data_IF_790336661610
#
_entry.id   IF_790336661610
#
_cell.length_a   1.000
_cell.length_b   1.000
_cell.length_c   1.000
_cell.angle_alpha   90.00
_cell.angle_beta   90.00
_cell.angle_gamma   90.00
#
_symmetry.space_group_name_H-M   'P 1'
#
loop_
_entity.id
_entity.type
_entity.pdbx_description
1 polymer ?
#
# COMPACT_ATOMS: atom_id res chain seq x y z
N UNK A 1 -0.52 -5.22 2.79
CA UNK A 1 -1.00 -4.86 4.09
C UNK A 1 -1.63 -3.89 3.95
N UNK A 2 -3.00 -4.53 4.64
CA UNK A 2 -4.35 -3.69 4.79
C UNK A 2 -4.23 -2.94 6.57
N UNK A 3 -4.60 -1.83 6.23
CA UNK A 3 -3.98 -1.26 7.26
C UNK A 3 -5.23 -1.07 8.41
N UNK A 4 -6.51 -1.73 8.56
CA UNK A 4 -7.10 -2.03 8.94
C UNK A 4 -7.89 -3.45 9.31
N UNK A 5 -8.63 -3.91 10.25
CA UNK A 5 -9.09 -5.27 10.44
C UNK A 5 -10.75 -4.94 9.80
N UNK A 6 -10.91 -5.52 8.85
CA UNK A 6 -12.25 -5.80 8.59
C UNK A 6 -13.18 -6.11 9.13
N UNK A 7 -14.41 -6.03 9.38
CA UNK A 7 -15.50 -6.43 10.26
C UNK A 7 -16.01 -7.93 8.94
N UNK A 8 -16.10 -8.91 9.57
CA UNK A 8 -17.41 -10.17 8.68
C UNK A 8 -15.91 -10.33 7.47
N UNK A 9 -14.10 -10.54 7.54
CA UNK A 9 -13.47 -10.59 7.07
C UNK A 9 -12.38 -11.58 7.52
N UNK A 10 -11.74 -12.65 7.03
CA UNK A 10 -10.86 -13.56 7.74
C UNK A 10 -9.35 -12.74 6.94
N UNK A 11 -8.56 -12.28 8.04
CA UNK A 11 -7.39 -11.64 7.72
C UNK A 11 -6.42 -12.19 8.52
N UNK A 12 -5.04 -12.24 7.71
CA UNK A 12 -3.91 -12.99 8.11
C UNK A 12 -2.73 -11.83 8.78
N UNK A 13 -2.50 -11.84 10.37
CA UNK A 13 -1.41 -11.46 11.23
C UNK A 13 -0.43 -12.37 10.86
N UNK A 14 0.63 -11.50 10.93
CA UNK A 14 2.20 -11.83 11.06
C UNK A 14 3.05 -10.99 12.10
N UNK A 15 3.12 -11.81 13.02
CA UNK A 15 4.16 -11.12 14.40
C UNK A 15 5.45 -12.07 14.35
N UNK A 16 6.44 -11.26 15.34
CA UNK A 16 7.47 -12.15 15.65
C UNK A 16 6.67 -12.59 17.20
N UNK A 17 7.01 -13.66 17.37
CA UNK A 17 6.29 -15.09 18.66
C UNK A 17 7.20 -16.12 18.63
N UNK A 18 7.70 -16.49 19.70
CA UNK A 18 8.08 -17.90 19.88
C UNK A 18 6.91 -18.76 19.49
N UNK A 19 8.05 -19.81 18.25
CA UNK A 19 7.34 -20.99 17.57
C UNK A 19 6.16 -21.53 18.65
N UNK A 20 4.79 -21.95 17.94
CA UNK A 20 4.21 -22.82 18.34
C UNK A 20 3.39 -24.03 17.04
N UNK A 21 3.59 -25.34 17.26
CA UNK A 21 2.93 -26.14 16.42
C UNK A 21 1.60 -26.08 15.78
N UNK A 22 0.91 -26.18 14.75
CA UNK A 22 -0.51 -25.74 14.88
C UNK A 22 -1.25 -27.80 15.19
N UNK A 23 -2.74 -27.33 15.60
CA UNK A 23 -3.25 -26.83 15.54
C UNK A 23 -3.20 -25.94 16.67
N UNK A 24 -3.12 -24.78 17.13
CA UNK A 24 -3.68 -24.05 18.20
C UNK A 24 -4.99 -22.73 17.94
N UNK A 25 -5.43 -22.61 18.60
CA UNK A 25 -6.55 -21.38 18.66
C UNK A 25 -5.85 -20.50 19.16
N UNK A 26 -6.47 -19.29 18.36
CA UNK A 26 -6.04 -17.76 19.00
C UNK A 26 -6.91 -16.98 19.03
N UNK A 27 -6.84 -16.57 19.95
CA UNK A 27 -7.57 -14.88 20.65
C UNK A 27 -6.45 -13.74 20.67
N UNK A 28 -7.23 -12.43 20.00
CA UNK A 28 -6.26 -11.54 20.38
C UNK A 28 -7.40 -10.32 21.27
N UNK A 29 -6.81 -9.66 21.58
CA UNK A 29 -6.93 -9.04 22.83
C UNK A 29 -6.86 -7.77 22.42
N UNK A 30 -7.78 -6.74 22.68
CA UNK A 30 -7.28 -4.92 22.57
C UNK A 30 -7.96 -4.42 24.23
N UNK A 31 -6.62 -4.28 24.91
CA UNK A 31 -6.81 -3.21 25.86
C UNK A 31 -6.89 -1.09 25.39
N UNK A 32 -7.59 -0.51 25.88
CA UNK A 32 -7.71 0.77 25.98
C UNK A 32 -7.00 1.51 26.74
N UNK A 33 -6.23 1.04 28.09
CA UNK A 33 -5.76 1.33 28.88
C UNK A 33 -5.11 0.56 29.89
N UNK A 34 -4.41 0.67 30.70
CA UNK A 34 -3.21 -0.47 31.24
C UNK A 34 -4.77 -1.17 32.39
N UNK A 35 -5.36 -0.41 33.18
CA UNK A 35 -6.88 -0.97 33.72
C UNK A 35 -7.76 -0.96 33.35
N UNK A 36 -7.79 -1.30 32.29
CA UNK A 36 -9.36 -1.71 31.48
C UNK A 36 -9.36 -2.82 30.99
N UNK A 37 -10.36 -3.82 31.79
CA UNK A 37 -10.82 -4.82 31.34
C UNK A 37 -10.60 -5.58 29.76
N UNK A 38 -9.91 -6.34 29.17
CA UNK A 38 -9.35 -6.51 27.89
C UNK A 38 -10.97 -6.55 27.30
N UNK A 39 -10.83 -6.14 25.60
CA UNK A 39 -11.61 -6.58 24.87
C UNK A 39 -11.40 -7.68 23.96
N UNK A 40 -12.18 -8.47 23.41
CA UNK A 40 -11.98 -9.56 22.22
C UNK A 40 -11.87 -8.99 21.31
N UNK A 41 -10.65 -8.80 20.39
CA UNK A 41 -10.74 -8.34 19.38
C UNK A 41 -10.89 -8.82 18.10
N UNK A 42 -10.23 -9.98 17.96
CA UNK A 42 -10.54 -11.03 16.78
C UNK A 42 -10.20 -12.69 17.72
N UNK A 43 -10.52 -13.46 16.93
CA UNK A 43 -10.61 -15.09 17.32
C UNK A 43 -10.11 -15.43 15.76
N UNK A 44 -9.19 -16.65 16.35
CA UNK A 44 -8.99 -17.73 14.94
C UNK A 44 -7.98 -18.64 15.05
N UNK A 45 -7.10 -19.00 14.49
CA UNK A 45 -5.93 -20.58 14.39
C UNK A 45 -4.48 -19.60 13.85
N UNK A 46 -3.79 -20.50 14.31
CA UNK A 46 -2.92 -20.32 13.66
C UNK A 46 -2.46 -20.94 12.52
N UNK A 47 -2.37 -20.11 11.54
CA UNK A 47 -2.03 -20.76 10.21
C UNK A 47 -1.14 -21.57 9.38
N UNK A 48 0.31 -21.11 9.31
CA UNK A 48 1.38 -21.33 9.23
C UNK A 48 2.91 -20.79 9.77
N UNK A 49 3.79 -21.08 10.12
CA UNK A 49 5.01 -20.58 10.72
C UNK A 49 5.99 -20.25 9.26
N UNK A 50 5.78 -19.34 8.69
CA UNK A 50 6.71 -18.60 7.76
C UNK A 50 7.12 -17.69 7.11
N UNK A 51 8.69 -17.42 7.69
CA UNK A 51 9.57 -16.44 8.08
C UNK A 51 9.41 -15.93 6.17
N UNK A 52 9.26 -16.45 5.29
CA UNK A 52 9.63 -16.51 4.17
C UNK A 52 8.34 -15.39 3.35
N UNK A 53 7.65 -15.46 4.13
CA UNK A 53 6.01 -14.47 3.62
C UNK A 53 5.75 -12.63 3.41
N UNK A 54 5.99 -12.86 2.38
CA UNK A 54 6.56 -11.66 2.29
C UNK A 54 5.36 -10.61 2.26
N UNK A 55 5.08 -9.60 3.10
CA UNK A 55 3.91 -8.33 3.20
C UNK A 55 4.68 -7.36 2.47
N UNK A 56 3.54 -6.77 1.75
CA UNK A 56 3.88 -5.54 0.76
C UNK A 56 2.59 -4.44 1.24
N UNK A 57 3.25 -3.03 1.30
CA UNK A 57 2.09 -2.35 1.80
C UNK A 57 2.35 -1.36 0.41
N UNK A 58 0.69 -1.28 -0.24
CA UNK A 58 1.10 -0.49 -1.14
C UNK A 58 0.50 1.12 -1.16
N UNK A 59 1.09 2.28 -1.33
CA UNK A 59 1.18 3.30 -1.77
C UNK A 59 0.62 3.75 -2.84
N UNK A 60 -0.48 4.60 -3.02
CA UNK A 60 -0.97 5.27 -4.02
C UNK A 60 -0.82 6.30 -4.09
N UNK A 61 -0.02 7.21 -5.05
CA UNK A 61 -0.39 8.80 -5.24
C UNK A 61 -0.85 8.79 -6.43
N UNK A 62 -1.91 9.53 -6.00
CA UNK A 62 -2.67 10.25 -6.90
C UNK A 62 -2.35 11.94 -7.49
N UNK A 63 -2.82 12.22 -8.57
CA UNK A 63 -2.59 13.07 -9.43
C UNK A 63 -4.00 13.38 -10.35
N UNK A 64 -4.20 14.66 -11.05
CA UNK A 64 -5.51 15.23 -11.31
C UNK A 64 -5.13 15.59 -12.91
N UNK A 65 -5.97 15.10 -13.66
CA UNK A 65 -5.94 14.91 -15.12
C UNK A 65 -6.44 16.88 -15.63
N UNK A 66 -5.41 17.57 -15.58
CA UNK A 66 -5.70 18.95 -15.49
C UNK A 66 -6.30 19.46 -17.38
N UNK A 67 -5.15 18.61 -18.30
CA UNK A 67 -5.76 18.73 -19.47
C UNK A 67 -5.93 17.22 -20.26
N UNK A 68 -6.89 17.07 -20.93
CA UNK A 68 -7.02 15.72 -21.71
C UNK A 68 -7.06 16.37 -23.02
N UNK A 69 -6.48 15.23 -23.79
CA UNK A 69 -6.59 15.16 -25.28
C UNK A 69 -6.52 13.66 -26.30
N UNK A 70 -7.91 13.05 -26.12
CA UNK A 70 -7.96 11.90 -26.96
C UNK A 70 -7.26 10.62 -25.22
N UNK A 71 -6.09 10.12 -26.02
CA UNK A 71 -5.58 9.30 -25.25
C UNK A 71 -4.32 10.20 -24.44
N UNK A 72 -4.37 11.04 -24.41
CA UNK A 72 -2.83 12.13 -23.68
C UNK A 72 -3.48 13.10 -22.58
N UNK A 73 -2.90 12.91 -21.50
CA UNK A 73 -3.57 13.84 -20.59
C UNK A 73 -1.98 14.43 -19.80
N UNK A 74 -2.27 15.67 -19.10
CA UNK A 74 -1.42 16.39 -18.57
C UNK A 74 -2.08 16.71 -16.93
N UNK A 75 -1.23 15.62 -16.43
CA UNK A 75 -1.61 14.95 -14.97
C UNK A 75 -0.54 16.18 -14.54
N UNK A 76 -1.13 16.58 -12.94
CA UNK A 76 -0.54 17.82 -11.61
C UNK A 76 -0.69 17.23 -11.14
N UNK A 77 -0.63 17.37 -9.83
CA UNK A 77 -0.18 17.30 -8.33
C UNK A 77 -0.15 15.54 -7.90
N UNK A 78 0.58 15.23 -8.93
CA UNK A 78 1.13 13.48 -8.29
C UNK A 78 2.30 13.83 -7.75
N UNK A 79 3.02 14.67 -8.54
CA UNK A 79 4.24 15.27 -8.03
C UNK A 79 4.86 16.65 -8.32
N UNK A 80 6.10 17.08 -7.63
CA UNK A 80 6.00 18.35 -7.41
C UNK A 80 7.30 18.81 -8.22
N UNK A 81 7.86 17.99 -7.80
CA UNK A 81 9.46 18.28 -8.47
C UNK A 81 9.70 17.22 -10.08
N UNK A 82 10.16 18.30 -11.01
CA UNK A 82 10.34 17.26 -12.58
C UNK A 82 11.34 16.20 -12.34
N UNK A 83 12.46 16.38 -11.35
CA UNK A 83 13.76 15.30 -10.94
C UNK A 83 12.71 14.00 -10.53
N UNK A 84 11.83 14.08 -9.56
CA UNK A 84 11.19 12.81 -8.97
C UNK A 84 10.26 12.07 -10.14
N UNK A 85 9.92 12.48 -11.02
CA UNK A 85 9.15 12.17 -12.39
C UNK A 85 10.09 11.73 -13.41
N UNK A 86 10.99 11.99 -13.29
CA UNK A 86 12.31 11.49 -14.21
C UNK A 86 12.75 10.25 -13.50
N UNK A 87 13.12 10.12 -11.77
CA UNK A 87 12.76 9.35 -10.97
C UNK A 87 12.65 8.01 -11.43
N UNK A 88 11.11 8.22 -11.46
CA UNK A 88 9.55 7.21 -11.58
C UNK A 88 9.58 7.09 -12.94
N UNK A 89 10.16 7.93 -13.78
CA UNK A 89 9.84 7.28 -15.50
C UNK A 89 11.36 6.67 -15.80
N UNK A 90 12.58 7.17 -14.98
CA UNK A 90 13.87 6.11 -15.97
C UNK A 90 14.43 5.05 -14.94
N UNK A 91 14.08 4.97 -13.44
CA UNK A 91 14.65 4.07 -12.82
C UNK A 91 14.30 2.28 -13.26
N UNK A 92 14.08 2.52 -13.73
CA UNK A 92 13.40 1.29 -14.58
C UNK A 92 14.12 0.93 -16.05
N UNK A 93 15.41 1.17 -16.10
CA UNK A 93 16.25 1.31 -16.71
C UNK A 93 16.72 -0.15 -17.18
N UNK A 94 16.71 -1.52 -16.10
CA UNK A 94 16.74 -2.67 -16.34
C UNK A 94 15.20 -3.71 -15.80
N UNK A 95 14.17 -2.71 -16.37
CA UNK A 95 12.55 -3.25 -15.91
C UNK A 95 11.79 -2.32 -16.21
N UNK A 96 10.33 -2.87 -16.27
CA UNK A 96 9.68 -2.33 -17.47
C UNK A 96 9.20 -0.99 -16.30
N UNK A 97 9.29 0.35 -17.08
CA UNK A 97 8.28 1.71 -16.57
C UNK A 97 7.18 1.49 -16.05
N UNK A 98 7.37 2.19 -14.56
CA UNK A 98 5.82 2.26 -13.96
C UNK A 98 4.77 2.80 -14.63
N UNK A 99 3.58 2.09 -14.50
CA UNK A 99 2.56 1.85 -15.21
C UNK A 99 1.73 2.66 -14.32
N UNK A 100 0.78 3.71 -14.79
CA UNK A 100 -0.04 4.53 -14.66
C UNK A 100 -1.51 3.89 -14.93
N UNK A 101 -2.31 3.98 -13.48
CA UNK A 101 -3.73 3.76 -13.41
C UNK A 101 -4.47 4.58 -13.53
N UNK A 102 -6.18 4.82 -13.94
CA UNK A 102 -6.85 4.89 -13.59
C UNK A 102 -8.32 4.76 -12.93
N UNK A 103 -8.98 5.37 -12.04
CA UNK A 103 -10.27 5.11 -11.06
C UNK A 103 -11.25 4.66 -12.25
N UNK A 104 -11.18 4.99 -13.65
CA UNK A 104 -12.01 4.47 -14.21
C UNK A 104 -11.44 3.05 -15.54
N UNK A 105 -10.78 2.47 -14.81
CA UNK A 105 -9.96 1.37 -15.62
C UNK A 105 -9.33 1.29 -16.59
N UNK A 106 -8.48 3.08 -16.93
CA UNK A 106 -7.71 3.25 -18.21
C UNK A 106 -5.97 2.65 -17.47
N UNK A 107 -5.17 2.68 -18.31
CA UNK A 107 -3.79 1.92 -18.10
C UNK A 107 -2.93 3.02 -18.83
N UNK A 108 -1.78 3.18 -18.42
CA UNK A 108 -0.86 3.95 -19.34
C UNK A 108 0.68 4.30 -18.71
N UNK A 109 1.33 5.29 -19.53
CA UNK A 109 2.94 6.11 -19.06
C UNK A 109 3.03 6.96 -19.00
N UNK A 110 3.66 7.65 -18.17
CA UNK A 110 4.69 8.53 -18.17
C UNK A 110 5.49 8.96 -19.04
N UNK A 111 5.06 9.81 -20.17
CA UNK A 111 5.98 10.42 -21.42
C UNK A 111 7.02 11.41 -20.95
N UNK A 112 6.41 12.89 -20.51
CA UNK A 112 7.53 13.53 -20.03
C UNK A 112 7.42 14.86 -19.30
N UNK A 113 8.20 15.48 -18.52
CA UNK A 113 8.14 16.11 -17.72
C UNK A 113 7.49 17.66 -18.50
N UNK A 114 6.36 18.43 -18.04
CA UNK A 114 5.85 19.76 -18.49
C UNK A 114 6.08 20.37 -17.38
N UNK A 115 7.43 22.19 -17.81
CA UNK A 115 7.84 22.70 -16.79
C UNK A 115 8.26 22.30 -15.58
N UNK A 116 8.13 23.45 -14.60
CA UNK A 116 9.28 23.11 -13.29
C UNK A 116 8.22 22.89 -12.16
N UNK A 117 6.85 22.67 -12.01
CA UNK A 117 6.23 22.36 -10.83
C UNK A 117 5.54 21.01 -11.15
N UNK A 118 6.33 20.03 -11.52
CA UNK A 118 6.14 18.74 -11.30
C UNK A 118 4.59 17.89 -11.91
N UNK A 119 4.37 19.01 -13.05
CA UNK A 119 3.49 18.33 -13.86
C UNK A 119 3.62 17.65 -15.16
N UNK A 120 3.18 16.37 -15.36
CA UNK A 120 3.66 15.27 -16.49
C UNK A 120 2.58 15.54 -17.73
N UNK A 121 3.19 14.75 -18.43
CA UNK A 121 2.36 14.41 -19.69
C UNK A 121 2.56 12.92 -19.73
N UNK A 122 1.18 12.21 -19.89
CA UNK A 122 0.75 10.66 -19.77
C UNK A 122 0.22 10.12 -20.90
N UNK A 123 0.06 9.39 -21.19
CA UNK A 123 -0.33 8.57 -22.63
C UNK A 123 -0.83 7.27 -21.64
N UNK A 124 -2.22 7.17 -22.32
CA UNK A 124 -3.34 6.10 -22.21
C UNK A 124 -3.33 4.93 -23.33
N UNK A 125 -3.74 3.60 -22.64
CA UNK A 125 -4.47 2.95 -24.05
C UNK A 125 -5.71 3.64 -24.58
N UNK A 126 -6.74 4.36 -23.83
CA UNK A 126 -7.92 4.68 -24.37
C UNK A 126 -8.17 6.33 -23.98
N UNK A 127 -9.77 6.59 -24.42
CA UNK A 127 -9.91 7.87 -23.91
C UNK A 127 -9.87 8.48 -22.29
N UNK A 128 -9.39 9.31 -21.89
CA UNK A 128 -9.38 9.54 -20.67
C UNK A 128 -10.51 10.88 -20.26
N UNK A 129 -10.80 10.48 -19.50
CA UNK A 129 -12.45 11.78 -18.89
C UNK A 129 -11.23 12.60 -17.62
N UNK A 130 -12.25 13.95 -18.03
CA UNK A 130 -11.52 15.18 -16.92
C UNK A 130 -11.88 14.70 -15.53
N UNK A 131 -12.94 14.22 -15.17
CA UNK A 131 -13.45 13.53 -13.76
C UNK A 131 -12.55 12.53 -13.19
N UNK A 132 -11.51 12.29 -13.98
CA UNK A 132 -10.59 10.50 -13.71
C UNK A 132 -9.57 11.17 -12.83
N UNK A 133 -9.12 10.31 -12.09
CA UNK A 133 -8.10 10.20 -11.14
C UNK A 133 -7.00 9.28 -11.41
N UNK A 134 -5.70 9.72 -11.93
CA UNK A 134 -4.41 8.96 -12.40
C UNK A 134 -3.80 8.65 -11.05
N UNK A 135 -3.99 7.77 -10.82
CA UNK A 135 -2.78 7.09 -9.83
C UNK A 135 -1.57 5.95 -10.17
N UNK A 136 -0.56 6.27 -9.61
CA UNK A 136 0.55 5.30 -9.78
C UNK A 136 0.26 4.45 -8.36
N UNK A 137 0.54 3.65 -8.15
CA UNK A 137 0.87 2.05 -7.15
C UNK A 137 2.24 2.00 -7.20
N UNK A 138 2.88 2.34 -5.70
CA UNK A 138 4.38 1.52 -5.22
C UNK A 138 4.02 0.92 -4.63
N UNK A 139 4.70 0.00 -3.98
CA UNK A 139 4.97 -1.14 -2.82
C UNK A 139 6.17 -1.02 -2.39
N UNK A 140 6.09 -1.22 -1.00
CA UNK A 140 7.23 -1.41 0.30
C UNK A 140 6.86 -2.57 0.78
N UNK A 141 8.35 -3.38 0.81
CA UNK A 141 8.57 -4.43 1.54
C UNK A 141 8.13 -4.04 3.46
N UNK A 142 7.06 -4.32 3.84
CA UNK A 142 7.37 -4.39 5.40
C UNK A 142 7.31 -5.40 6.66
N UNK A 143 8.12 -5.13 7.59
CA UNK A 143 8.18 -6.20 8.49
C UNK A 143 7.18 -5.66 9.59
N UNK A 144 7.05 -7.27 10.17
CA UNK A 144 6.55 -6.97 11.43
C UNK A 144 7.28 -6.38 12.76
N UNK A 145 6.49 -5.38 13.55
CA UNK A 145 6.98 -4.90 14.75
C UNK A 145 7.81 -6.15 15.40
N UNK A 146 8.76 -5.59 16.16
CA UNK A 146 9.43 -6.28 17.39
C UNK A 146 8.98 -6.31 18.61
N UNK A 147 8.06 -7.41 19.58
CA UNK A 147 7.23 -6.89 20.48
C UNK A 147 8.11 -6.50 21.62
N UNK A 148 7.24 -5.44 22.06
CA UNK A 148 8.57 -4.76 23.76
C UNK A 148 8.30 -5.86 24.93
N UNK A 149 6.94 -6.25 25.01
CA UNK A 149 6.82 -7.13 26.16
C UNK A 149 6.28 -8.47 25.59
N UNK A 150 6.72 -9.40 26.26
CA UNK A 150 6.82 -11.08 26.34
C UNK A 150 5.67 -11.27 26.68
N UNK A 151 4.88 -12.58 26.71
CA UNK A 151 3.75 -12.75 27.40
C UNK A 151 4.68 -13.91 28.39
N UNK A 152 4.08 -14.37 29.41
CA UNK A 152 3.41 -13.96 30.90
C UNK A 152 3.84 -12.54 30.62
N UNK A 153 2.86 -11.44 30.66
CA UNK A 153 3.07 -9.95 31.32
C UNK A 153 3.75 -10.45 32.84
N UNK A 154 4.79 -10.05 33.53
CA UNK A 154 5.79 -9.81 34.61
C UNK A 154 4.23 -9.72 35.28
N UNK A 155 3.80 -10.76 36.43
CA UNK A 155 3.12 -10.20 37.73
C UNK A 155 3.89 -9.28 38.69
N UNK A 156 3.29 -7.97 38.48
CA UNK A 156 3.31 -7.08 39.49
C UNK A 156 2.61 -7.26 40.98
#
# INVERSE_FOLDING_TARGET
MERFLHAGRFSIASIYAPISFPSLPLIALKSERDDSIPTVAAVGSLKSIDPDRIILTKIILSGYPQRVSKKKATVRYMFHNPEDMRWFKVRTANTSPIEVWTKCGRRGRIKEPIGTHGAMKCVFNGFLQQHDTVCLSLYKRTYPKWPQYWFPLPST
#
